data_IF_643063450603
#
_entry.id   IF_643063450603
#
_cell.length_a   1.000
_cell.length_b   1.000
_cell.length_c   1.000
_cell.angle_alpha   90.00
_cell.angle_beta   90.00
_cell.angle_gamma   90.00
#
_symmetry.space_group_name_H-M   'P 1'
#
loop_
_entity.id
_entity.type
_entity.pdbx_description
1 polymer ?
#
# COMPACT_ATOMS: atom_id res chain seq x y z
N UNK A 1 11.20 22.14 7.74
CA UNK A 1 11.86 21.93 6.39
C UNK A 1 13.24 22.13 5.80
N UNK A 2 13.82 21.57 4.98
CA UNK A 2 14.92 21.61 4.60
C UNK A 2 15.28 21.66 2.97
N UNK A 3 16.60 22.37 2.65
CA UNK A 3 16.60 22.20 1.11
C UNK A 3 17.80 21.10 1.28
N UNK A 4 18.23 20.16 0.32
CA UNK A 4 18.95 19.77 0.10
C UNK A 4 19.66 19.80 -1.85
N UNK A 5 21.04 19.87 -2.08
CA UNK A 5 20.95 19.35 -3.72
C UNK A 5 20.99 17.95 -4.05
N UNK A 6 20.46 18.05 -4.88
CA UNK A 6 20.73 16.33 -6.34
C UNK A 6 21.63 15.80 -5.71
N UNK A 7 22.58 16.41 -5.81
CA UNK A 7 24.11 16.10 -5.43
C UNK A 7 24.05 15.28 -4.02
N UNK A 8 23.87 16.02 -2.84
CA UNK A 8 24.02 15.76 -1.69
C UNK A 8 22.89 14.80 -1.56
N UNK A 9 21.72 14.64 -2.11
CA UNK A 9 21.15 13.49 -1.44
C UNK A 9 21.45 12.61 -2.44
N UNK A 10 22.05 12.02 -3.46
CA UNK A 10 22.46 10.63 -3.88
C UNK A 10 23.91 10.49 -3.43
N UNK A 11 24.49 11.45 -2.87
CA UNK A 11 25.86 11.08 -1.61
C UNK A 11 25.10 10.25 -0.38
N UNK A 12 24.15 11.22 0.18
CA UNK A 12 23.17 10.54 1.20
C UNK A 12 22.72 9.13 0.99
N UNK A 13 22.51 8.98 -0.15
CA UNK A 13 21.89 7.37 -0.46
C UNK A 13 23.09 6.25 -1.12
N UNK A 14 23.85 6.93 -1.38
CA UNK A 14 25.47 5.90 -1.71
C UNK A 14 25.72 5.43 -0.16
N UNK A 15 25.51 6.91 0.46
CA UNK A 15 26.48 6.67 2.40
C UNK A 15 25.38 5.64 3.18
N UNK A 16 23.77 6.00 3.09
CA UNK A 16 22.84 4.64 3.32
C UNK A 16 23.28 3.16 2.79
N UNK A 17 23.37 3.14 1.58
CA UNK A 17 23.89 1.88 1.19
C UNK A 17 24.68 1.00 1.76
N UNK A 18 26.22 2.29 1.94
CA UNK A 18 27.60 1.72 1.92
C UNK A 18 27.53 1.11 3.44
N UNK A 19 26.91 1.77 4.58
CA UNK A 19 27.13 2.34 5.40
C UNK A 19 26.09 1.94 7.01
N UNK A 20 25.03 2.38 6.26
CA UNK A 20 23.57 1.80 7.37
C UNK A 20 23.54 0.18 7.74
N UNK A 21 23.35 0.24 8.52
CA UNK A 21 22.71 -1.15 9.22
C UNK A 21 21.76 -1.60 8.33
N UNK A 22 20.75 -1.02 8.17
CA UNK A 22 19.42 -1.45 7.98
C UNK A 22 19.41 -1.84 6.06
N UNK A 23 18.42 -2.41 5.41
CA UNK A 23 18.53 -2.55 4.46
C UNK A 23 17.92 -1.17 3.18
N UNK A 24 18.62 -1.03 2.30
CA UNK A 24 17.98 0.21 1.81
C UNK A 24 17.14 0.27 0.46
N UNK A 25 15.88 0.46 0.69
CA UNK A 25 14.68 -0.35 -0.20
C UNK A 25 14.53 1.02 -1.28
N UNK A 26 14.65 0.93 -2.49
CA UNK A 26 14.06 2.37 -3.28
C UNK A 26 13.42 2.04 -4.53
N UNK A 27 12.59 3.08 -5.07
CA UNK A 27 11.85 2.82 -6.03
C UNK A 27 13.13 2.41 -7.60
N UNK A 28 13.11 1.53 -7.96
CA UNK A 28 13.70 1.48 -9.21
C UNK A 28 12.86 0.73 -10.25
N UNK A 29 13.60 1.14 -11.41
CA UNK A 29 12.82 0.90 -13.08
C UNK A 29 12.85 -0.46 -13.66
N UNK A 30 12.02 -1.09 -13.82
CA UNK A 30 12.23 -2.69 -14.23
C UNK A 30 11.24 -2.88 -15.89
N UNK A 31 11.98 -2.83 -16.77
CA UNK A 31 11.58 -2.65 -18.04
C UNK A 31 10.59 -1.35 -18.14
N UNK A 32 9.56 -1.25 -18.58
CA UNK A 32 8.52 -0.08 -18.65
C UNK A 32 7.71 0.30 -17.21
N UNK A 33 7.86 -0.49 -15.85
CA UNK A 33 7.17 -0.45 -14.66
C UNK A 33 8.57 -0.33 -13.63
N UNK A 34 7.60 0.24 -12.75
CA UNK A 34 8.30 0.82 -11.29
C UNK A 34 8.36 -0.41 -10.18
N UNK A 35 9.27 -0.72 -9.75
CA UNK A 35 9.35 -1.20 -8.27
C UNK A 35 9.93 -1.34 -6.99
N UNK A 36 9.33 -1.07 -5.85
CA UNK A 36 10.31 -1.28 -4.61
C UNK A 36 11.28 -2.50 -4.95
N UNK A 37 12.70 -2.35 -4.30
CA UNK A 37 13.50 -3.22 -4.53
C UNK A 37 14.84 -2.93 -3.62
N UNK A 38 15.75 -3.70 -3.16
CA UNK A 38 16.87 -3.21 -2.44
C UNK A 38 17.85 -2.51 -3.75
N UNK A 39 18.40 -1.25 -3.25
CA UNK A 39 19.38 -0.15 -3.70
C UNK A 39 20.49 -0.81 -3.83
N UNK A 40 21.10 -1.20 -4.87
CA UNK A 40 22.96 -1.60 -5.08
C UNK A 40 23.34 -0.37 -5.39
N UNK A 41 22.66 0.72 -6.24
CA UNK A 41 23.50 1.86 -5.70
C UNK A 41 23.00 3.17 -6.00
N UNK A 42 23.37 4.47 -5.84
CA UNK A 42 22.03 5.56 -5.40
C UNK A 42 21.73 5.95 -7.05
N UNK A 43 22.37 5.37 -7.98
CA UNK A 43 22.09 5.66 -9.22
C UNK A 43 20.87 5.06 -9.65
N UNK A 44 19.88 3.70 -8.77
CA UNK A 44 19.62 2.93 -9.33
C UNK A 44 18.08 3.49 -8.70
N UNK A 45 17.75 4.52 -7.72
CA UNK A 45 16.31 5.23 -7.62
C UNK A 45 16.04 5.97 -8.47
N UNK A 46 14.94 5.98 -8.31
CA UNK A 46 13.86 6.79 -8.95
C UNK A 46 12.81 7.25 -8.30
N UNK A 47 13.02 8.59 -7.96
CA UNK A 47 11.44 9.64 -7.78
C UNK A 47 10.74 9.81 -9.13
N UNK A 48 11.07 9.96 -9.50
CA UNK A 48 10.25 11.11 -10.86
C UNK A 48 9.22 9.34 -11.40
N UNK A 49 8.36 8.57 -10.75
CA UNK A 49 7.68 7.90 -11.42
C UNK A 49 5.90 8.27 -10.94
N UNK A 50 4.73 7.19 -12.24
CA UNK A 50 4.14 7.54 -11.50
C UNK A 50 3.55 6.41 -10.77
N UNK A 51 3.50 4.87 -11.08
CA UNK A 51 3.13 4.04 -9.81
C UNK A 51 3.89 2.81 -9.67
N UNK A 52 4.52 2.18 -8.48
CA UNK A 52 4.94 0.66 -8.87
C UNK A 52 3.84 -0.40 -9.12
N UNK A 53 4.54 -1.19 -9.80
CA UNK A 53 3.31 -2.61 -9.53
C UNK A 53 2.88 -3.11 -8.13
N UNK A 54 4.31 -3.33 -7.13
CA UNK A 54 3.41 -3.42 -6.24
C UNK A 54 3.69 -2.51 -4.80
N UNK A 55 2.88 -2.25 -3.66
CA UNK A 55 3.23 -1.38 -2.98
C UNK A 55 4.31 -1.59 -1.42
N UNK A 56 4.85 -0.56 -1.04
CA UNK A 56 5.36 -1.21 0.01
C UNK A 56 5.03 -2.32 0.66
N UNK A 57 3.83 -1.91 0.88
CA UNK A 57 3.18 -3.31 2.34
C UNK A 57 3.87 -4.51 2.30
N UNK A 58 4.50 -4.53 1.24
CA UNK A 58 5.03 -6.05 1.28
C UNK A 58 6.50 -5.98 2.51
N UNK A 59 6.89 -5.35 2.64
CA UNK A 59 8.20 -4.86 3.48
C UNK A 59 7.33 -5.03 4.94
N UNK A 60 6.14 -4.78 5.39
CA UNK A 60 5.47 -5.17 6.43
C UNK A 60 4.62 -6.35 6.70
N UNK A 61 3.64 -6.51 5.10
CA UNK A 61 3.00 -7.83 5.09
C UNK A 61 4.03 -8.56 4.11
N UNK A 62 4.56 -9.34 4.32
CA UNK A 62 5.11 -10.29 2.61
C UNK A 62 4.15 -11.26 2.41
N UNK A 63 4.65 -11.48 0.92
CA UNK A 63 3.61 -12.46 0.29
C UNK A 63 3.69 -13.67 0.98
N UNK A 64 4.70 -14.36 1.71
CA UNK A 64 5.26 -15.47 2.75
C UNK A 64 5.27 -14.99 3.73
N UNK A 65 4.97 -15.31 5.00
CA UNK A 65 5.79 -15.00 6.44
C UNK A 65 5.45 -16.30 7.04
N UNK A 66 6.96 -16.75 7.30
CA UNK A 66 6.74 -17.86 8.48
C UNK A 66 6.40 -17.24 10.02
N UNK A 67 5.46 -17.75 10.51
CA UNK A 67 4.54 -17.07 12.21
C UNK A 67 4.93 -18.15 12.75
N UNK A 68 5.30 -19.64 12.92
CA UNK A 68 5.60 -20.23 13.79
C UNK A 68 5.98 -21.81 13.18
N UNK A 69 7.07 -21.89 13.99
CA UNK A 69 7.93 -23.39 14.04
C UNK A 69 7.60 -24.51 14.45
N UNK A 70 7.24 -25.58 14.38
CA UNK A 70 7.25 -27.14 15.29
C UNK A 70 7.63 -27.92 15.20
N UNK A 71 7.89 -29.05 16.15
CA UNK A 71 8.98 -30.05 16.38
C UNK A 71 8.36 -31.28 17.38
N UNK A 72 7.85 -32.28 16.57
CA UNK A 72 6.96 -33.87 17.56
C UNK A 72 7.72 -34.50 17.52
N UNK A 73 8.72 -34.61 18.93
CA UNK A 73 9.00 -36.48 19.40
C UNK A 73 8.75 -37.38 20.07
N UNK A 74 8.69 -38.13 19.79
CA UNK A 74 7.55 -39.68 20.14
C UNK A 74 7.35 -39.18 22.07
N UNK A 75 8.04 -38.12 22.73
CA UNK A 75 7.35 -37.97 24.35
C UNK A 75 7.08 -36.43 23.95
N UNK A 76 7.58 -35.10 23.31
CA UNK A 76 7.19 -34.38 23.46
C UNK A 76 6.86 -33.23 22.06
N UNK A 77 6.07 -32.05 21.95
CA UNK A 77 5.85 -31.41 21.14
C UNK A 77 5.86 -29.63 21.33
N UNK A 78 7.33 -29.23 20.29
CA UNK A 78 7.35 -27.90 20.78
C UNK A 78 7.07 -27.24 20.01
N UNK A 79 6.40 -25.66 20.31
CA UNK A 79 6.04 -24.95 19.33
C UNK A 79 6.79 -23.38 19.50
N UNK A 80 7.28 -22.64 18.37
CA UNK A 80 8.10 -21.32 18.50
C UNK A 80 7.69 -20.30 17.72
N UNK A 81 7.08 -19.30 18.30
CA UNK A 81 6.19 -18.13 17.13
C UNK A 81 7.75 -17.61 16.60
N UNK A 82 7.29 -17.50 15.16
CA UNK A 82 8.93 -16.52 14.96
C UNK A 82 8.11 -15.49 14.03
N UNK A 83 8.94 -14.24 15.11
CA UNK A 83 8.84 -13.00 14.39
C UNK A 83 10.31 -12.60 13.75
N UNK A 84 10.39 -12.76 12.01
CA UNK A 84 11.49 -12.05 11.86
C UNK A 84 11.69 -10.88 11.53
N UNK A 85 12.32 -10.08 11.64
CA UNK A 85 12.42 -8.95 11.61
C UNK A 85 13.64 -8.59 10.83
N UNK A 86 13.78 -7.46 9.47
CA UNK A 86 14.81 -6.83 8.57
C UNK A 86 14.44 -5.57 8.93
N UNK A 87 15.35 -4.59 9.78
CA UNK A 87 15.33 -2.89 9.86
C UNK A 87 15.72 -2.67 8.44
N UNK A 88 14.48 -1.49 7.98
CA UNK A 88 15.05 -1.17 6.61
C UNK A 88 14.58 0.21 6.60
N UNK A 89 15.36 1.14 5.11
CA UNK A 89 14.89 2.43 5.07
C UNK A 89 13.97 2.31 3.85
N UNK A 90 13.35 2.85 3.23
CA UNK A 90 12.07 2.84 2.24
C UNK A 90 11.65 4.03 1.19
N UNK A 91 12.94 4.55 0.10
CA UNK A 91 12.63 5.46 -0.32
C UNK A 91 11.55 5.63 -1.51
N UNK A 92 10.89 6.86 -1.78
CA UNK A 92 10.55 7.00 -2.86
C UNK A 92 8.58 6.89 -2.72
N UNK A 93 8.22 6.81 -1.31
CA UNK A 93 7.06 6.27 -1.48
C UNK A 93 5.98 7.27 -1.70
N UNK A 94 4.80 7.28 -2.75
CA UNK A 94 4.22 8.05 -2.85
C UNK A 94 2.83 8.30 -1.68
N UNK A 95 2.60 9.73 -1.67
CA UNK A 95 1.10 10.06 -0.43
C UNK A 95 0.30 8.81 -0.40
N UNK A 96 -0.27 8.10 -1.46
CA UNK A 96 -1.34 7.59 -1.25
C UNK A 96 -0.98 6.22 -0.48
N UNK A 97 0.17 5.67 -0.72
CA UNK A 97 0.72 4.57 0.28
C UNK A 97 1.42 4.90 1.40
N UNK A 98 1.76 5.98 1.97
CA UNK A 98 1.74 6.43 2.95
C UNK A 98 0.53 6.07 4.17
N UNK A 99 -0.37 6.81 2.99
CA UNK A 99 -1.85 6.59 4.22
C UNK A 99 -2.50 5.38 4.26
N UNK A 100 -2.11 4.59 3.11
CA UNK A 100 -2.36 3.18 2.89
C UNK A 100 -1.69 2.69 4.35
N UNK A 101 -0.71 3.26 4.14
CA UNK A 101 0.28 2.45 5.44
C UNK A 101 -0.48 2.42 7.00
N UNK A 102 -0.73 4.28 6.87
CA UNK A 102 -1.46 4.45 8.35
C UNK A 102 -2.36 3.72 9.02
N UNK A 103 -3.06 3.23 7.31
CA UNK A 103 -4.26 2.47 7.64
C UNK A 103 -4.17 1.03 7.86
N UNK A 104 -3.21 0.65 7.29
CA UNK A 104 -3.14 -1.13 7.90
C UNK A 104 -2.41 -0.82 9.27
N UNK A 105 -1.45 0.35 9.64
CA UNK A 105 -1.01 0.42 10.80
C UNK A 105 -2.21 0.61 12.25
N UNK A 106 -3.48 1.35 11.82
CA UNK A 106 -4.39 1.10 12.95
C UNK A 106 -5.14 0.06 12.50
N UNK A 107 -5.26 -1.08 11.70
CA UNK A 107 -6.11 -2.22 11.50
C UNK A 107 -5.16 -3.43 12.11
N UNK A 108 -3.83 -3.44 11.91
CA UNK A 108 -3.07 -4.47 12.59
C UNK A 108 -2.66 -3.81 14.19
N UNK A 109 -2.84 -2.81 14.76
CA UNK A 109 -2.74 -2.40 16.28
C UNK A 109 -4.15 -2.73 17.11
N UNK A 110 -5.41 -2.77 16.16
CA UNK A 110 -6.67 -3.13 16.70
C UNK A 110 -6.77 -3.91 17.96
N UNK A 111 -7.77 -4.48 18.08
CA UNK A 111 -8.34 -5.83 19.08
C UNK A 111 -7.57 -7.05 19.27
N UNK A 112 -7.08 -7.25 17.90
CA UNK A 112 -6.43 -8.58 17.95
C UNK A 112 -4.71 -7.68 17.06
N UNK A 113 -3.60 -7.17 17.59
CA UNK A 113 -2.35 -7.22 17.36
C UNK A 113 -2.02 -7.84 16.42
N UNK A 114 -1.14 -8.11 15.43
CA UNK A 114 -0.64 -8.55 14.35
C UNK A 114 1.02 -8.19 15.15
N UNK A 115 1.58 -8.78 15.61
CA UNK A 115 3.34 -8.29 16.42
C UNK A 115 4.28 -8.49 15.03
N UNK A 116 3.92 -9.02 14.19
CA UNK A 116 5.09 -9.35 13.31
C UNK A 116 4.98 -8.68 12.13
N UNK A 117 3.35 -7.90 12.00
CA UNK A 117 3.81 -6.45 11.35
C UNK A 117 3.94 -5.61 11.73
N UNK A 118 3.76 -5.06 13.59
CA UNK A 118 4.19 -4.28 14.22
C UNK A 118 5.63 -4.14 14.33
N UNK A 119 6.33 -5.01 14.52
CA UNK A 119 7.27 -5.57 14.35
C UNK A 119 8.67 -5.09 13.66
N UNK A 120 7.89 -5.38 12.27
CA UNK A 120 8.85 -4.68 11.11
C UNK A 120 8.51 -3.25 10.93
N UNK A 121 7.10 -2.89 11.02
CA UNK A 121 6.40 -1.19 11.19
C UNK A 121 7.46 -0.66 11.64
N UNK A 122 7.68 -0.96 13.14
CA UNK A 122 8.75 0.01 14.26
C UNK A 122 9.87 -0.04 13.28
N UNK A 123 10.57 -1.03 12.83
CA UNK A 123 12.26 -1.02 12.57
C UNK A 123 12.14 -0.15 11.23
N UNK A 124 11.36 0.26 11.20
CA UNK A 124 11.31 0.72 9.34
C UNK A 124 11.28 2.21 9.45
N UNK A 125 12.26 2.85 8.53
CA UNK A 125 12.18 4.55 8.16
C UNK A 125 11.17 4.78 6.68
N UNK A 126 10.63 5.40 6.72
CA UNK A 126 9.42 5.96 5.37
C UNK A 126 10.03 7.18 5.00
N UNK A 127 10.70 6.63 4.03
CA UNK A 127 10.89 8.04 2.91
C UNK A 127 10.24 8.44 1.56
N UNK A 128 8.78 9.82 1.91
CA UNK A 128 7.90 9.54 0.86
C UNK A 128 8.73 10.79 0.05
N UNK A 129 7.71 10.70 -1.08
CA UNK A 129 8.26 11.90 -1.91
C UNK A 129 6.93 12.36 -3.09
N UNK A 130 6.36 13.89 -2.36
CA UNK A 130 5.23 14.12 -3.33
C UNK A 130 5.21 13.67 -5.15
N UNK A 131 4.46 13.52 -5.30
CA UNK A 131 4.20 12.83 -6.95
C UNK A 131 4.93 14.13 -7.80
N UNK A 132 5.79 13.54 -8.99
CA UNK A 132 6.00 14.22 -10.18
C UNK A 132 4.85 13.97 -11.07
N UNK A 133 5.15 12.83 -11.35
CA UNK A 133 3.87 11.62 -12.06
C UNK A 133 2.50 11.63 -11.85
N UNK A 134 1.95 11.16 -12.22
CA UNK A 134 0.06 10.85 -12.19
C UNK A 134 0.15 9.54 -12.90
N UNK A 135 -0.32 8.30 -12.78
CA UNK A 135 -0.78 7.50 -13.61
C UNK A 135 -2.21 7.72 -14.03
N UNK A 136 -2.51 7.51 -15.27
CA UNK A 136 -3.39 7.22 -16.03
C UNK A 136 -4.70 6.73 -14.88
N UNK A 137 -4.58 5.71 -14.53
CA UNK A 137 -5.09 4.90 -13.73
C UNK A 137 -5.27 5.74 -12.44
N UNK A 138 -4.45 6.35 -11.66
CA UNK A 138 -4.85 6.91 -10.54
C UNK A 138 -6.35 8.11 -10.43
N UNK A 139 -6.65 7.98 -9.00
CA UNK A 139 -7.42 9.48 -8.89
C UNK A 139 -7.76 9.38 -7.24
N UNK A 140 -6.24 9.33 -6.57
CA UNK A 140 -6.21 9.70 -5.29
C UNK A 140 -6.12 11.21 -4.98
N UNK A 141 -6.18 11.80 -5.82
CA UNK A 141 -6.70 13.34 -5.83
C UNK A 141 -8.44 13.60 -5.21
N UNK A 142 -9.41 12.90 -5.45
CA UNK A 142 -10.68 12.56 -5.20
C UNK A 142 -10.60 11.83 -3.96
N UNK A 143 -10.11 11.14 -3.61
CA UNK A 143 -9.49 10.51 -2.64
C UNK A 143 -8.85 11.13 -1.11
N UNK A 144 -8.36 12.55 -1.73
CA UNK A 144 -7.90 13.31 -0.80
C UNK A 144 -6.49 12.57 -0.06
N UNK A 145 -5.52 11.85 -1.27
CA UNK A 145 -4.63 10.94 -0.82
C UNK A 145 -3.65 11.08 -1.60
N UNK A 146 -3.57 12.13 -2.70
CA UNK A 146 -2.76 12.27 -3.59
C UNK A 146 -1.46 13.68 -2.57
N UNK A 147 -1.90 13.99 -1.64
CA UNK A 147 -0.88 14.48 -0.73
C UNK A 147 -1.28 13.88 0.95
N UNK A 148 0.16 14.17 1.84
CA UNK A 148 -0.52 13.87 3.10
C UNK A 148 0.85 14.30 3.73
N UNK A 149 0.13 15.23 5.27
CA UNK A 149 0.94 15.68 5.79
C UNK A 149 1.11 14.50 7.27
N UNK A 150 1.06 13.59 7.30
CA UNK A 150 2.03 12.31 8.11
C UNK A 150 1.76 11.13 7.20
N UNK A 151 2.35 10.11 8.59
CA UNK A 151 2.59 8.83 7.76
C UNK A 151 3.89 8.63 7.30
N UNK A 152 4.97 9.45 7.00
CA UNK A 152 6.65 9.35 7.24
C UNK A 152 7.19 9.90 7.94
N UNK A 153 8.61 9.63 7.59
CA UNK A 153 10.22 10.32 8.26
C UNK A 153 10.51 11.31 7.66
N UNK A 154 10.65 11.04 6.25
CA UNK A 154 11.20 12.37 6.07
C UNK A 154 10.29 12.65 4.55
N UNK A 155 9.93 13.39 4.06
CA UNK A 155 8.79 13.91 2.39
C UNK A 155 9.44 14.77 1.63
N UNK A 156 10.02 13.84 0.24
CA UNK A 156 10.84 14.79 -0.46
C UNK A 156 9.42 15.79 -1.34
N UNK A 157 10.07 16.77 -1.61
CA UNK A 157 9.27 17.41 -2.98
C UNK A 157 10.42 17.82 -3.72
N UNK A 158 10.53 17.08 -5.30
CA UNK A 158 11.46 18.40 -6.21
C UNK A 158 11.26 19.59 -6.28
N UNK A 159 12.10 20.52 -6.40
CA UNK A 159 12.46 21.77 -6.85
C UNK A 159 13.48 22.10 -7.53
N UNK A 160 13.46 22.56 -8.85
CA UNK A 160 14.53 22.79 -9.44
C UNK A 160 16.37 22.11 -9.63
N UNK A 161 15.81 20.90 -9.75
CA UNK A 161 17.47 20.23 -9.25
C UNK A 161 17.87 20.19 -7.76
N UNK A 162 17.21 20.29 -6.94
CA UNK A 162 17.31 19.85 -5.33
C UNK A 162 16.04 19.36 -4.92
N UNK A 163 16.09 19.16 -3.71
CA UNK A 163 14.88 18.40 -3.17
C UNK A 163 14.48 19.62 -1.56
N UNK A 164 13.28 19.74 -1.41
CA UNK A 164 12.64 20.30 -0.15
C UNK A 164 12.14 18.96 0.86
N UNK A 165 12.88 18.66 1.49
CA UNK A 165 12.61 17.96 2.71
C UNK A 165 11.66 18.16 4.04
N UNK A 166 10.52 18.12 4.17
CA UNK A 166 9.78 17.84 5.29
C UNK A 166 10.04 16.55 6.55
N UNK A 167 10.30 16.74 7.37
CA UNK A 167 10.60 15.89 8.29
C UNK A 167 9.36 15.67 9.20
N UNK A 168 9.08 14.69 8.96
CA UNK A 168 7.72 13.78 9.92
C UNK A 168 8.43 13.34 11.48
N UNK A 169 9.33 12.97 11.36
CA UNK A 169 9.80 11.87 12.87
C UNK A 169 10.96 12.27 13.68
N UNK A 170 11.79 11.95 14.42
CA UNK A 170 12.89 11.87 15.61
C UNK A 170 13.78 11.22 14.65
N UNK A 171 13.24 9.78 13.87
CA UNK A 171 14.36 8.92 13.08
C UNK A 171 14.55 9.97 11.55
N UNK A 172 13.40 10.44 11.36
CA UNK A 172 14.19 11.32 10.03
C UNK A 172 15.42 12.59 10.37
N UNK A 173 14.70 12.87 11.87
CA UNK A 173 15.59 14.21 11.65
C UNK A 173 17.10 13.36 12.19
N UNK A 174 17.28 12.46 12.68
CA UNK A 174 18.27 11.92 13.12
C UNK A 174 19.41 11.25 11.50
N UNK A 175 18.37 10.86 10.64
CA UNK A 175 19.00 10.55 9.48
C UNK A 175 19.35 11.50 8.03
N UNK A 176 18.65 12.79 8.30
CA UNK A 176 18.79 14.12 7.66
C UNK A 176 20.08 14.83 8.35
N UNK A 177 20.69 14.79 9.33
CA UNK A 177 21.99 15.34 10.16
C UNK A 177 23.18 14.87 9.55
N UNK A 178 23.18 13.58 8.92
CA UNK A 178 24.33 13.27 8.17
C UNK A 178 24.05 14.16 6.83
N UNK A 179 23.30 15.13 6.63
CA UNK A 179 23.39 15.69 4.68
C UNK A 179 23.71 16.70 5.36
N UNK A 180 24.64 17.63 4.01
CA UNK A 180 24.64 18.61 4.03
C UNK A 180 23.47 19.69 3.19
N UNK A 181 22.57 20.41 4.54
CA UNK A 181 21.19 20.87 4.19
C UNK A 181 21.09 22.63 4.04
N UNK A 182 19.98 23.14 3.85
CA UNK A 182 20.20 24.19 4.42
C UNK A 182 18.82 24.68 4.86
N UNK A 183 18.53 25.60 5.75
CA UNK A 183 17.08 26.07 6.30
C UNK A 183 16.10 26.45 4.54
N UNK A 184 15.04 26.33 4.44
CA UNK A 184 13.74 26.02 3.60
C UNK A 184 13.66 27.60 3.77
N UNK A 185 13.72 28.45 2.77
CA UNK A 185 13.19 30.34 2.47
C UNK A 185 11.24 29.92 2.49
N UNK A 186 11.06 31.43 2.43
CA UNK A 186 9.73 31.21 2.49
C UNK A 186 9.28 30.89 0.73
N UNK A 187 9.99 31.11 0.13
CA UNK A 187 10.31 31.18 -1.62
C UNK A 187 10.23 29.42 -1.86
N UNK A 188 10.88 28.94 -0.90
CA UNK A 188 11.00 27.08 -1.04
C UNK A 188 9.99 26.76 -0.60
N UNK A 189 9.04 26.79 0.67
CA UNK A 189 7.75 26.81 0.79
C UNK A 189 6.53 26.98 0.15
N UNK A 190 6.40 28.16 -0.50
CA UNK A 190 5.63 29.03 -1.65
C UNK A 190 6.09 27.62 -2.91
N UNK A 191 6.83 27.15 -3.13
CA UNK A 191 6.92 26.46 -4.11
C UNK A 191 6.66 24.83 -3.70
N UNK A 192 6.88 24.68 -2.40
CA UNK A 192 5.99 22.79 -2.11
C UNK A 192 5.23 23.11 -2.15
N UNK A 193 4.49 23.89 -1.58
CA UNK A 193 2.79 24.12 -1.98
C UNK A 193 2.45 24.44 -3.13
N UNK A 194 2.41 25.00 -4.13
CA UNK A 194 2.45 25.29 -5.05
C UNK A 194 2.45 24.09 -6.25
N UNK A 195 3.42 22.92 -6.12
CA UNK A 195 3.19 21.62 -6.28
C UNK A 195 2.40 21.01 -5.87
N UNK A 196 1.91 20.97 -5.10
CA UNK A 196 1.31 19.78 -4.00
C UNK A 196 -0.62 20.35 -5.08
N UNK A 197 -0.61 21.60 -4.80
CA UNK A 197 -1.59 22.46 -5.44
C UNK A 197 -1.68 22.49 -7.13
N UNK A 198 -0.80 21.71 -8.01
CA UNK A 198 -0.94 21.90 -9.35
C UNK A 198 -1.12 19.68 -9.69
N UNK A 199 -0.67 19.02 -8.23
CA UNK A 199 -0.94 17.76 -8.82
C UNK A 199 -2.04 17.74 -9.13
N UNK A 200 -3.33 18.54 -8.41
CA UNK A 200 -4.87 18.39 -9.03
C UNK A 200 -5.31 17.93 -10.75
N UNK A 201 -4.37 19.28 -11.14
CA UNK A 201 -4.87 19.15 -12.60
C UNK A 201 -4.11 17.96 -13.45
N UNK A 202 -3.36 17.25 -12.67
CA UNK A 202 -2.85 15.74 -14.01
C UNK A 202 -3.39 14.52 -13.64
N UNK A 203 -4.77 14.94 -12.70
CA UNK A 203 -5.50 13.17 -12.83
C UNK A 203 -6.53 13.62 -13.42
N UNK A 204 -6.38 12.30 -14.77
CA UNK A 204 -7.43 11.78 -15.59
C UNK A 204 -8.50 11.34 -15.19
N UNK A 205 -8.84 11.02 -14.22
CA UNK A 205 -9.67 10.16 -13.31
C UNK A 205 -10.00 10.67 -12.06
N UNK A 206 -11.34 11.24 -11.90
CA UNK A 206 -11.84 11.43 -10.70
C UNK A 206 -12.95 11.04 -10.04
N UNK A 207 -13.48 11.22 -9.12
CA UNK A 207 -14.80 10.77 -8.50
C UNK A 207 -16.04 12.03 -9.07
N UNK A 208 -16.89 11.87 -9.24
CA UNK A 208 -17.81 12.70 -10.18
C UNK A 208 -18.82 13.28 -8.95
N UNK A 209 -18.51 13.28 -7.41
CA UNK A 209 -18.89 13.49 -5.67
C UNK A 209 -17.87 13.14 -4.51
N UNK A 210 -18.35 13.84 -3.97
CA UNK A 210 -17.43 13.91 -2.78
C UNK A 210 -17.40 12.49 -2.79
N UNK A 211 -15.99 11.54 -1.60
CA UNK A 211 -15.77 10.06 -1.22
C UNK A 211 -16.78 10.03 -0.53
N UNK A 212 -16.86 10.73 0.73
CA UNK A 212 -17.60 10.94 1.71
C UNK A 212 -18.73 10.41 1.77
N UNK A 213 -19.54 10.30 0.72
CA UNK A 213 -20.77 9.93 0.28
C UNK A 213 -20.84 8.20 -0.17
N UNK A 214 -19.25 7.95 -0.25
CA UNK A 214 -19.55 6.38 -0.78
C UNK A 214 -19.69 5.27 0.16
N UNK A 215 -19.72 5.24 1.32
CA UNK A 215 -20.39 3.63 2.37
C UNK A 215 -21.82 4.75 2.09
N UNK A 216 -22.90 5.67 1.92
CA UNK A 216 -24.58 5.61 1.80
C UNK A 216 -24.76 5.19 0.65
N UNK A 217 -23.76 5.58 -0.60
CA UNK A 217 -24.32 5.16 -1.91
C UNK A 217 -24.09 3.34 -1.98
N UNK A 218 -23.05 2.91 -1.35
CA UNK A 218 -22.73 1.44 -1.53
C UNK A 218 -23.80 0.50 -0.45
N UNK A 219 -24.24 1.40 0.56
CA UNK A 219 -25.30 0.53 1.73
C UNK A 219 -26.26 0.39 0.68
N UNK A 220 -26.84 2.14 -0.31
CA UNK A 220 -28.54 1.97 -0.78
C UNK A 220 -28.39 0.49 -2.28
N UNK A 221 -27.24 0.64 -2.16
CA UNK A 221 -27.09 -0.44 -3.84
C UNK A 221 -26.29 -1.75 -3.45
N UNK A 222 -26.16 -2.20 -2.23
CA UNK A 222 -26.16 -3.86 -1.45
C UNK A 222 -26.54 -4.92 -2.55
N UNK A 223 -28.10 -4.19 -2.49
CA UNK A 223 -29.02 -5.51 -3.13
C UNK A 223 -29.20 -5.09 -4.59
N UNK A 224 -28.68 -4.31 -5.44
CA UNK A 224 -28.52 -4.21 -6.57
C UNK A 224 -28.02 -5.34 -7.39
N UNK A 225 -28.12 -6.28 -7.19
CA UNK A 225 -27.53 -7.64 -8.00
C UNK A 225 -27.62 -7.49 -9.50
N UNK A 226 -28.60 -6.97 -9.74
CA UNK A 226 -28.03 -6.46 -11.44
C UNK A 226 -26.76 -5.94 -11.59
N UNK A 227 -26.73 -5.19 -11.22
CA UNK A 227 -25.47 -3.90 -11.58
C UNK A 227 -24.54 -4.67 -11.22
N UNK A 228 -24.09 -5.57 -10.16
CA UNK A 228 -23.15 -6.02 -9.18
C UNK A 228 -23.35 -7.52 -10.84
N UNK A 229 -23.57 -8.31 -11.31
CA UNK A 229 -23.75 -9.55 -12.21
C UNK A 229 -22.74 -8.76 -13.38
N UNK A 230 -23.97 -7.50 -13.76
CA UNK A 230 -23.14 -6.98 -15.38
C UNK A 230 -21.70 -6.60 -14.57
N UNK A 231 -21.46 -5.89 -13.97
CA UNK A 231 -20.02 -5.83 -14.05
C UNK A 231 -18.68 -6.32 -13.64
N UNK A 232 -19.01 -7.57 -12.87
CA UNK A 232 -18.25 -8.68 -12.77
C UNK A 232 -18.59 -9.77 -13.95
N UNK A 233 -19.10 -9.39 -14.49
CA UNK A 233 -19.61 -10.93 -15.77
C UNK A 233 -18.37 -11.57 -16.59
N UNK A 234 -17.40 -10.42 -16.74
CA UNK A 234 -16.08 -10.89 -17.42
C UNK A 234 -14.72 -11.24 -16.17
N UNK A 235 -15.31 -11.37 -14.92
CA UNK A 235 -14.04 -11.12 -13.79
C UNK A 235 -14.03 -12.85 -14.31
N UNK A 236 -12.43 -12.83 -13.81
CA UNK A 236 -11.70 -14.34 -13.99
C UNK A 236 -11.56 -14.91 -12.25
N UNK A 237 -11.87 -14.03 -11.51
CA UNK A 237 -11.36 -14.30 -10.06
C UNK A 237 -10.46 -14.50 -9.61
N UNK A 238 -9.30 -13.57 -10.33
CA UNK A 238 -7.92 -13.92 -10.10
C UNK A 238 -6.94 -13.26 -9.04
N UNK A 239 -8.14 -12.68 -8.09
CA UNK A 239 -7.70 -11.56 -7.40
C UNK A 239 -6.17 -10.66 -7.30
N UNK A 240 -5.62 -10.61 -8.98
CA UNK A 240 -4.90 -9.54 -8.99
C UNK A 240 -4.91 -8.00 -8.55
N UNK A 241 -6.22 -7.52 -8.73
CA UNK A 241 -6.50 -6.56 -8.71
C UNK A 241 -6.75 -6.25 -7.25
N UNK A 242 -6.61 -7.34 -6.21
CA UNK A 242 -6.61 -7.04 -4.41
C UNK A 242 -5.28 -7.29 -4.15
N UNK A 243 -4.28 -8.29 -4.81
CA UNK A 243 -2.72 -8.36 -4.25
C UNK A 243 -2.13 -7.20 -4.40
N UNK A 244 -2.35 -6.69 -5.62
CA UNK A 244 -1.57 -5.21 -5.70
C UNK A 244 -2.39 -3.94 -4.85
N UNK A 245 -3.22 -4.02 -4.30
CA UNK A 245 -4.40 -2.87 -3.56
C UNK A 245 -2.91 -2.46 -2.18
N UNK A 246 -2.91 -1.66 -1.91
CA UNK A 246 -1.83 -1.15 -0.61
C UNK A 246 -2.77 -1.68 0.70
N UNK A 247 -3.72 -1.25 1.00
CA UNK A 247 -4.80 -1.50 1.58
C UNK A 247 -5.42 -2.67 1.77
N UNK A 248 -5.26 -3.68 1.02
CA UNK A 248 -5.79 -5.09 1.16
C UNK A 248 -4.52 -5.50 2.06
N UNK A 249 -5.46 -6.57 3.15
CA UNK A 249 -4.57 -7.33 3.86
C UNK A 249 -5.05 -8.64 4.23
N UNK A 250 -6.01 -8.99 3.59
CA UNK A 250 -6.40 -10.88 3.60
C UNK A 250 -4.89 -11.33 3.52
N UNK A 251 -5.25 -13.13 4.28
CA UNK A 251 -4.07 -13.69 4.34
C UNK A 251 -4.60 -15.24 4.77
N UNK A 252 -4.00 -16.14 3.67
CA UNK A 252 -4.54 -17.61 4.31
C UNK A 252 -3.77 -17.64 5.19
N UNK A 253 -3.65 -19.70 6.37
CA UNK A 253 -2.57 -19.70 6.63
C UNK A 253 -2.47 -21.25 6.67
N UNK A 254 -0.78 -21.35 6.00
CA UNK A 254 -0.95 -22.79 5.68
C UNK A 254 0.19 -23.79 6.14
N UNK A 255 0.10 -25.05 6.91
CA UNK A 255 1.08 -25.66 7.31
C UNK A 255 1.84 -26.29 6.29
N UNK A 256 3.24 -26.12 6.49
CA UNK A 256 4.53 -26.73 5.59
C UNK A 256 5.02 -27.70 6.47
N UNK A 257 4.47 -29.28 6.39
CA UNK A 257 5.21 -30.68 7.01
C UNK A 257 6.75 -30.67 6.09
N UNK A 258 7.63 -30.96 7.02
CA UNK A 258 8.65 -31.78 6.81
C UNK A 258 8.37 -33.20 6.51
N UNK A 259 8.86 -34.05 5.35
CA UNK A 259 8.63 -35.30 4.51
C UNK A 259 8.36 -36.37 5.89
N UNK A 260 9.58 -36.02 6.75
CA UNK A 260 9.32 -37.16 8.38
C UNK A 260 8.27 -37.13 9.23
N UNK A 261 7.46 -35.60 8.66
CA UNK A 261 5.84 -35.05 9.43
C UNK A 261 6.36 -35.53 11.26
N UNK A 262 7.65 -34.75 11.40
CA UNK A 262 8.33 -34.39 12.33
C UNK A 262 8.63 -33.12 13.04
N UNK A 263 8.73 -32.46 11.87
CA UNK A 263 8.96 -30.74 11.86
C UNK A 263 8.11 -30.09 11.00
N UNK A 264 7.59 -28.84 11.02
CA UNK A 264 7.53 -28.07 9.88
C UNK A 264 7.36 -26.38 10.42
N UNK A 265 6.72 -25.97 9.48
CA UNK A 265 6.59 -24.14 9.41
C UNK A 265 5.13 -23.93 9.38
N UNK A 266 4.30 -23.37 9.74
CA UNK A 266 2.81 -22.38 10.10
C UNK A 266 3.87 -21.47 9.03
N UNK A 267 3.26 -20.79 7.78
CA UNK A 267 3.17 -19.46 7.07
C UNK A 267 1.75 -18.92 6.80
N UNK A 268 1.68 -17.75 7.02
CA UNK A 268 0.71 -17.19 6.26
C UNK A 268 1.14 -16.48 4.85
N UNK A 269 -0.10 -16.29 3.69
CA UNK A 269 0.29 -16.51 2.62
C UNK A 269 -0.48 -14.89 2.33
N UNK A 270 -0.77 -14.24 1.29
CA UNK A 270 -1.11 -13.34 0.70
C UNK A 270 -2.86 -14.10 0.00
N UNK A 271 -3.84 -13.60 0.09
CA UNK A 271 -4.74 -14.33 -0.30
C UNK A 271 -5.80 -13.44 -0.64
N UNK A 272 -7.15 -13.32 -1.00
CA UNK A 272 -8.08 -12.14 -0.64
C UNK A 272 -9.61 -12.43 -1.38
N UNK A 273 -10.55 -11.93 -1.34
CA UNK A 273 -12.02 -12.32 -1.09
C UNK A 273 -12.53 -12.44 -2.40
N UNK A 274 -11.48 -12.21 -3.41
CA UNK A 274 -12.02 -12.20 -5.04
C UNK A 274 -12.08 -13.99 -5.20
N UNK A 275 -10.96 -14.42 -4.44
CA UNK A 275 -10.65 -15.88 -4.59
C UNK A 275 -12.20 -16.72 -4.19
N UNK A 276 -12.17 -17.71 -5.00
CA UNK A 276 -13.41 -18.32 -4.32
C UNK A 276 -13.26 -19.47 -3.16
N UNK A 277 -11.76 -19.72 -3.02
CA UNK A 277 -11.52 -20.47 -1.53
C UNK A 277 -11.56 -19.55 -0.45
N UNK A 278 -11.49 -18.53 -0.85
CA UNK A 278 -10.68 -17.74 0.73
C UNK A 278 -12.40 -17.35 1.87
N UNK A 279 -13.88 -17.80 0.93
CA UNK A 279 -14.68 -17.95 1.35
C UNK A 279 -15.54 -19.45 2.00
N UNK A 280 -14.88 -20.06 1.75
CA UNK A 280 -15.05 -21.51 1.68
C UNK A 280 -14.66 -22.05 3.34
N UNK A 281 -15.87 -21.91 4.50
CA UNK A 281 -15.48 -22.96 5.72
C UNK A 281 -15.07 -24.15 5.81
N UNK A 282 -15.22 -24.19 6.98
CA UNK A 282 -15.04 -26.18 7.40
C UNK A 282 -16.25 -26.82 7.33
N UNK A 283 -16.66 -27.46 6.14
CA UNK A 283 -17.20 -28.67 5.81
C UNK A 283 -18.23 -28.07 4.13
N UNK A 284 -17.13 -27.05 3.19
CA UNK A 284 -16.73 -26.80 2.29
C UNK A 284 -18.51 -25.77 1.79
N UNK A 285 -18.65 -25.19 2.55
CA UNK A 285 -19.61 -24.30 2.34
C UNK A 285 -18.86 -23.23 1.91
N UNK A 286 -19.63 -22.04 1.27
CA UNK A 286 -18.95 -20.93 0.68
C UNK A 286 -19.86 -20.00 0.88
N UNK A 287 -19.80 -18.90 1.59
CA UNK A 287 -20.76 -17.53 1.80
C UNK A 287 -20.80 -16.77 0.56
N UNK A 288 -19.74 -17.21 -0.47
CA UNK A 288 -19.68 -15.62 -1.20
C UNK A 288 -19.65 -16.50 -2.60
N UNK A 289 -20.16 -17.52 -3.17
CA UNK A 289 -20.45 -18.34 -3.73
C UNK A 289 -20.22 -17.85 -5.25
N UNK A 290 -20.71 -16.37 -5.74
CA UNK A 290 -20.48 -16.24 -7.07
C UNK A 290 -19.48 -14.97 -7.35
N UNK A 291 -19.13 -14.66 -8.75
CA UNK A 291 -18.27 -13.89 -8.86
C UNK A 291 -18.48 -12.61 -8.67
N UNK A 292 -20.02 -12.25 -8.64
CA UNK A 292 -21.16 -10.97 -8.43
C UNK A 292 -20.98 -10.58 -6.84
N UNK A 293 -20.82 -11.79 -6.32
CA UNK A 293 -21.37 -10.99 -4.32
C UNK A 293 -19.88 -11.46 -3.96
N UNK A 294 -18.69 -11.78 -4.64
CA UNK A 294 -17.17 -11.29 -4.43
C UNK A 294 -16.87 -9.63 -4.20
N UNK A 295 -17.14 -9.90 -5.82
CA UNK A 295 -17.10 -8.43 -6.56
C UNK A 295 -17.71 -7.16 -6.34
N UNK A 296 -18.80 -7.61 -5.27
CA UNK A 296 -19.84 -6.56 -4.42
C UNK A 296 -18.92 -6.44 -3.19
N UNK A 297 -18.29 -7.84 -2.43
CA UNK A 297 -17.87 -7.56 -1.16
C UNK A 297 -16.73 -6.72 -1.59
N UNK A 298 -15.91 -6.69 -2.22
CA UNK A 298 -14.52 -6.21 -2.70
C UNK A 298 -14.83 -4.71 -2.80
N UNK A 299 -15.70 -3.96 -3.53
CA UNK A 299 -16.18 -2.51 -2.73
C UNK A 299 -16.95 -1.96 -1.77
N UNK A 300 -17.65 -2.96 -1.71
CA UNK A 300 -18.32 -2.59 0.27
C UNK A 300 -16.81 -2.75 1.13
N UNK A 301 -16.56 -3.40 1.02
CA UNK A 301 -15.02 -3.54 1.74
C UNK A 301 -14.34 -2.24 2.27
N UNK A 302 -14.08 -1.78 1.05
CA UNK A 302 -13.13 -0.55 1.06
C UNK A 302 -13.51 0.51 1.14
N UNK A 303 -15.44 0.80 0.31
CA UNK A 303 -16.09 2.15 0.83
C UNK A 303 -17.00 2.45 1.38
N UNK A 304 -17.35 1.05 2.46
CA UNK A 304 -18.27 1.01 3.06
C UNK A 304 -18.20 0.03 4.85
N UNK A 305 -17.21 -0.90 4.47
CA UNK A 305 -17.53 -1.71 6.16
C UNK A 305 -16.08 -0.96 6.88
N UNK A 306 -14.94 -0.92 6.22
CA UNK A 306 -13.72 0.12 7.22
C UNK A 306 -14.30 1.69 7.44
N UNK A 307 -14.78 2.09 6.44
CA UNK A 307 -15.38 3.09 6.94
C UNK A 307 -16.18 3.01 8.46
N UNK A 308 -16.74 2.52 8.17
CA UNK A 308 -18.06 1.65 9.59
C UNK A 308 -17.25 1.95 10.56
N UNK A 309 -16.05 0.56 10.36
CA UNK A 309 -15.21 0.43 11.71
C UNK A 309 -14.34 1.38 12.01
N UNK A 310 -13.56 2.19 11.13
CA UNK A 310 -12.30 2.66 11.04
C UNK A 310 -12.95 4.15 11.04
N UNK A 311 -13.40 4.56 10.20
CA UNK A 311 -13.87 6.19 10.33
C UNK A 311 -12.95 6.75 9.08
N UNK A 312 -12.50 6.23 8.16
CA UNK A 312 -12.01 6.34 7.33
C UNK A 312 -12.53 5.62 5.93
N UNK A 313 -12.04 6.06 4.57
CA UNK A 313 -12.51 5.02 2.91
C UNK A 313 -10.65 4.49 3.20
N UNK A 314 -10.80 3.18 2.76
CA UNK A 314 -9.52 2.27 3.10
C UNK A 314 -9.31 2.08 1.10
N UNK A 315 -9.92 2.89 0.33
CA UNK A 315 -9.27 3.21 -1.26
C UNK A 315 -8.45 4.52 -1.04
N UNK A 316 -7.37 4.31 -1.27
CA UNK A 316 -6.39 5.45 -1.51
C UNK A 316 -5.92 5.75 -3.18
N UNK A 317 -7.30 5.44 -3.47
CA UNK A 317 -7.13 6.08 -5.20
C UNK A 317 -5.70 6.08 -6.18
N UNK A 318 -4.95 5.18 -5.17
CA UNK A 318 -3.75 4.87 -6.21
C UNK A 318 -3.77 3.82 -7.51
N UNK A 319 -4.95 3.52 -8.06
CA UNK A 319 -4.77 2.86 -9.63
C UNK A 319 -4.22 1.52 -9.88
N UNK A 320 -3.88 1.22 -9.54
CA UNK A 320 -3.04 0.27 -9.32
C UNK A 320 -3.67 -1.35 -9.74
N UNK A 321 -5.19 -0.97 -8.68
CA UNK A 321 -6.23 -2.23 -9.33
C UNK A 321 -7.16 -2.42 -10.47
N UNK A 322 -6.88 -1.04 -10.78
CA UNK A 322 -7.33 -0.60 -12.47
C UNK A 322 -6.75 -1.18 -13.56
N UNK A 323 -5.11 -0.59 -13.42
CA UNK A 323 -3.75 -1.24 -14.19
C UNK A 323 -3.82 -2.35 -14.46
N UNK A 324 -3.75 -3.61 -13.05
CA UNK A 324 -3.63 -4.70 -13.17
C UNK A 324 -4.91 -6.14 -13.28
N UNK A 325 -5.83 -5.34 -14.11
CA UNK A 325 -6.93 -5.66 -14.24
C UNK A 325 -7.28 -6.01 -15.83
N UNK A 326 -7.15 -7.32 -16.64
CA UNK A 326 -7.05 -7.20 -17.55
C UNK A 326 -8.26 -7.35 -18.50
N UNK A 327 -9.65 -7.39 -17.63
CA UNK A 327 -10.76 -7.51 -18.82
C UNK A 327 -11.06 -5.98 -18.64
N UNK A 328 -10.21 -4.71 -17.38
CA UNK A 328 -10.37 -3.59 -17.28
C UNK A 328 -12.13 -3.69 -16.55
N UNK A 329 -12.34 -4.54 -15.54
CA UNK A 329 -13.46 -3.92 -13.94
C UNK A 329 -12.63 -3.40 -13.28
N UNK A 330 -11.63 -3.56 -12.85
CA UNK A 330 -11.30 -3.17 -11.35
C UNK A 330 -11.25 -1.75 -10.81
N UNK A 331 -11.19 -0.79 -11.89
CA UNK A 331 -11.14 0.47 -11.33
C UNK A 331 -12.45 1.04 -10.77
N UNK A 332 -11.59 1.45 -9.20
CA UNK A 332 -13.31 2.12 -8.30
C UNK A 332 -14.01 3.03 -8.85
N UNK A 333 -12.72 4.04 -9.50
CA UNK A 333 -13.57 5.42 -9.68
C UNK A 333 -14.51 5.34 -10.90
N UNK A 334 -14.67 4.46 -11.90
CA UNK A 334 -15.51 3.82 -12.90
C UNK A 334 -16.37 3.21 -12.21
N UNK A 335 -16.48 2.38 -11.30
CA UNK A 335 -17.65 1.74 -10.71
C UNK A 335 -18.41 2.12 -9.94
N UNK A 336 -17.48 3.00 -9.02
CA UNK A 336 -18.53 4.29 -8.23
C UNK A 336 -19.22 5.13 -8.89
N UNK A 337 -18.36 5.38 -9.82
CA UNK A 337 -19.47 6.86 -10.94
C UNK A 337 -20.42 5.79 -11.87
N UNK A 338 -20.63 4.92 -12.00
CA UNK A 338 -21.56 4.22 -12.70
C UNK A 338 -22.89 4.00 -11.87
N UNK A 339 -22.20 3.62 -10.32
CA UNK A 339 -23.01 3.31 -9.73
C UNK A 339 -24.18 4.40 -8.98
N UNK A 340 -23.44 5.58 -9.04
CA UNK A 340 -24.04 6.99 -8.66
C UNK A 340 -25.25 7.29 -9.84
N UNK A 341 -24.64 7.48 -10.77
CA UNK A 341 -25.38 7.78 -12.02
C UNK A 341 -26.49 6.87 -12.09
N UNK A 342 -26.72 6.02 -12.34
CA UNK A 342 -28.12 4.39 -11.92
C UNK A 342 -28.90 5.03 -10.89
N UNK A 343 -28.69 5.96 -9.76
CA UNK A 343 -29.26 6.47 -8.66
C UNK A 343 -30.35 7.98 -9.33
N UNK A 344 -29.75 8.24 -10.65
CA UNK A 344 -30.49 9.57 -10.91
C UNK A 344 -31.37 9.16 -12.55
#
# INVERSE_FOLDING_TARGET
MQIVTEKSFQNFVHDLIAHDEREVVGVQSKGSKYVFDRLKSAEDLVLDYDVTILPPKKYFMPQREKILEYEITEDDFSVEPIVEVKPRIIIGIHPYDLVAIEQLDKIFADNYKDDNYLAKRKECVLVGVNMQEVSEWSFAGSMGTATTDSGYDLMLTELDGKYAVEIGSTKGNELLKKVSTREASSKDVDKVEKAKEDLREKFEKELNYPPEELPDLLERNYDNMEFWKKNSEECYSCASCNLVCPTCYCFDVEDLNEINMKEGERERRWDGCLLEEFAVVAGGENFRRTKAERYRHRFMRKGNYIPEKYGFIACVGCGRCGSHCIPDIADPSRIYNKLREEEQ
#
